data_IF_598540131360
#
_entry.id   IF_598540131360
#
_cell.length_a   1.000
_cell.length_b   1.000
_cell.length_c   1.000
_cell.angle_alpha   90.00
_cell.angle_beta   90.00
_cell.angle_gamma   90.00
#
_symmetry.space_group_name_H-M   'P 1'
#
loop_
_entity.id
_entity.type
_entity.pdbx_description
1 polymer ?
#
# COMPACT_ATOMS: atom_id res chain seq x y z
N UNK A 1 13.26 2.79 0.37
CA UNK A 1 13.89 1.95 1.51
C UNK A 1 15.45 1.31 0.53
N UNK A 2 16.13 0.62 1.35
CA UNK A 2 17.44 -0.01 1.29
C UNK A 2 17.68 -0.89 0.00
N UNK A 3 16.39 -1.52 0.00
CA UNK A 3 15.62 -2.76 -1.41
C UNK A 3 15.46 -2.01 -2.48
N UNK A 4 15.12 -1.16 -2.35
CA UNK A 4 14.79 -0.32 -3.85
C UNK A 4 16.46 0.31 -4.22
N UNK A 5 16.82 0.79 -3.41
CA UNK A 5 18.54 1.36 -3.81
C UNK A 5 18.69 0.35 -4.37
N UNK A 6 19.08 -0.81 -3.69
CA UNK A 6 20.01 -2.00 -3.98
C UNK A 6 19.22 -2.77 -5.69
N UNK A 7 18.14 -2.70 -5.96
CA UNK A 7 17.65 -2.99 -7.28
C UNK A 7 17.59 -2.23 -8.37
N UNK A 8 17.78 -0.65 -7.77
CA UNK A 8 18.33 -0.03 -8.84
C UNK A 8 20.01 0.17 -9.25
N UNK A 9 20.25 -0.10 -8.05
CA UNK A 9 22.22 -0.07 -7.79
C UNK A 9 22.16 -1.35 -9.19
N UNK A 10 21.43 -2.72 -9.06
CA UNK A 10 21.78 -3.49 -10.19
C UNK A 10 21.26 -3.27 -11.26
N UNK A 11 20.63 -2.26 -11.70
CA UNK A 11 19.81 -1.71 -13.17
C UNK A 11 21.04 -0.96 -13.50
N UNK A 12 21.92 -0.38 -13.17
CA UNK A 12 23.02 0.62 -13.91
C UNK A 12 22.97 1.86 -13.92
N UNK A 13 22.39 2.29 -12.93
CA UNK A 13 22.70 3.86 -12.98
C UNK A 13 21.02 4.77 -13.10
N UNK A 14 20.37 4.79 -12.10
CA UNK A 14 19.27 5.38 -11.68
C UNK A 14 19.48 6.82 -11.39
N UNK A 15 19.59 7.98 -12.56
CA UNK A 15 19.11 8.93 -12.09
C UNK A 15 18.28 9.22 -10.63
N UNK A 16 18.59 10.22 -10.02
CA UNK A 16 17.75 11.22 -8.63
C UNK A 16 16.35 10.61 -8.86
N UNK A 17 15.85 11.30 -9.52
CA UNK A 17 14.91 10.87 -10.21
C UNK A 17 13.92 9.21 -10.22
N UNK A 18 14.59 8.53 -10.17
CA UNK A 18 14.33 7.03 -10.33
C UNK A 18 14.20 6.34 -8.86
N UNK A 19 15.83 6.35 -8.19
CA UNK A 19 15.96 6.86 -6.71
C UNK A 19 14.98 7.32 -5.87
N UNK A 20 13.95 8.00 -6.06
CA UNK A 20 13.11 9.04 -5.42
C UNK A 20 11.44 8.25 -5.75
N UNK A 21 11.12 7.91 -7.03
CA UNK A 21 10.32 6.91 -7.27
C UNK A 21 10.48 5.78 -6.65
N UNK A 22 11.07 5.19 -6.64
CA UNK A 22 11.62 3.59 -5.95
C UNK A 22 11.16 3.96 -4.43
N UNK A 23 11.44 4.99 -3.81
CA UNK A 23 11.51 5.35 -2.59
C UNK A 23 10.14 5.38 -2.31
N UNK A 24 9.52 6.14 -3.03
CA UNK A 24 8.18 6.14 -2.88
C UNK A 24 7.43 5.15 -3.06
N UNK A 25 7.87 4.30 -4.65
CA UNK A 25 6.44 3.16 -4.20
C UNK A 25 6.91 2.10 -3.05
N UNK A 26 8.08 2.25 -2.82
CA UNK A 26 8.44 1.20 -1.62
C UNK A 26 7.95 1.75 -0.06
N UNK A 27 7.67 2.84 0.12
CA UNK A 27 6.98 3.79 1.11
C UNK A 27 5.37 3.37 1.00
N UNK A 28 4.67 3.23 -0.40
CA UNK A 28 3.43 3.07 -0.89
C UNK A 28 2.84 1.11 -0.65
N UNK A 29 4.25 0.41 -0.48
CA UNK A 29 4.13 -1.07 -0.30
C UNK A 29 3.95 -1.08 1.39
N UNK A 30 4.93 -0.43 1.58
CA UNK A 30 5.14 -0.48 3.83
C UNK A 30 3.51 -0.20 3.80
N UNK A 31 2.98 0.98 3.51
CA UNK A 31 1.93 1.47 3.82
C UNK A 31 0.32 0.57 3.70
N UNK A 32 0.67 -0.03 2.59
CA UNK A 32 -0.54 -0.95 2.18
C UNK A 32 -0.32 -2.19 3.33
N UNK A 33 0.91 -2.72 3.19
CA UNK A 33 1.18 -3.95 4.00
C UNK A 33 0.29 -3.87 5.51
N UNK A 34 0.74 -2.38 5.90
CA UNK A 34 0.11 -1.97 7.23
C UNK A 34 -1.20 -1.81 6.93
N UNK A 35 -1.72 -1.60 6.78
CA UNK A 35 -3.04 -1.77 6.56
C UNK A 35 -3.72 -3.11 6.21
N UNK A 36 -3.10 -4.19 5.19
CA UNK A 36 -3.17 -5.24 5.46
C UNK A 36 -3.22 -6.09 6.55
N UNK A 37 -2.25 -6.02 7.20
CA UNK A 37 -2.08 -6.93 8.60
C UNK A 37 -2.30 -5.69 9.76
N UNK A 38 -2.84 -5.04 9.36
CA UNK A 38 -3.60 -4.15 10.62
C UNK A 38 -4.00 -4.61 12.21
N UNK A 39 -4.99 -6.11 12.00
CA UNK A 39 -5.64 -6.73 12.54
C UNK A 39 -4.95 -7.20 13.39
N UNK A 40 -4.06 -7.74 13.07
CA UNK A 40 -2.35 -9.13 12.95
C UNK A 40 -1.49 -8.53 13.76
N UNK A 41 -0.85 -7.04 14.01
CA UNK A 41 -0.26 -5.82 14.38
C UNK A 41 -0.82 -5.48 15.12
N UNK A 42 -2.26 -5.47 16.02
CA UNK A 42 -2.79 -4.97 17.00
C UNK A 42 -2.75 -5.78 18.01
N UNK A 43 -2.92 -7.22 17.49
CA UNK A 43 -2.95 -8.71 18.09
C UNK A 43 -1.77 -8.41 19.16
N UNK A 44 -0.55 -8.44 18.12
CA UNK A 44 0.89 -8.33 19.15
C UNK A 44 1.16 -6.39 19.76
N UNK A 45 0.43 -6.08 19.84
CA UNK A 45 0.33 -4.72 21.14
C UNK A 45 1.62 -3.46 19.71
N UNK A 46 1.21 -3.67 18.66
CA UNK A 46 2.13 -2.52 17.64
C UNK A 46 1.09 -1.84 16.70
N UNK A 47 1.39 -0.21 17.27
CA UNK A 47 0.57 0.76 16.70
C UNK A 47 1.03 0.62 15.47
N UNK A 48 -0.41 0.62 14.67
CA UNK A 48 0.21 0.45 12.84
C UNK A 48 -0.59 1.58 12.57
N UNK A 49 -1.61 2.22 12.94
CA UNK A 49 -2.44 3.56 12.66
C UNK A 49 -1.65 5.06 12.89
N UNK A 50 -2.03 5.90 12.37
CA UNK A 50 -2.20 7.23 12.87
C UNK A 50 -2.61 7.47 13.79
N UNK A 51 -2.13 7.47 15.12
CA UNK A 51 -3.09 7.55 16.40
C UNK A 51 -3.14 9.01 16.79
N UNK A 52 -2.38 9.90 16.09
CA UNK A 52 -2.45 11.41 16.09
C UNK A 52 -3.88 11.92 15.51
N UNK A 53 -4.07 11.16 14.71
CA UNK A 53 -5.01 11.42 13.46
C UNK A 53 -6.62 10.63 13.79
N UNK A 54 -6.36 9.90 14.52
CA UNK A 54 -7.29 8.92 15.31
C UNK A 54 -8.10 9.52 16.30
N UNK A 55 -6.87 10.09 17.29
CA UNK A 55 -7.22 11.33 18.01
C UNK A 55 -7.94 12.31 17.73
N UNK A 56 -7.04 13.04 17.05
CA UNK A 56 -7.56 14.36 16.54
C UNK A 56 -9.52 14.38 15.93
N UNK A 57 -9.55 12.64 15.48
CA UNK A 57 -10.54 12.79 14.76
C UNK A 57 -12.28 12.20 15.93
N UNK A 58 -11.57 12.30 17.12
CA UNK A 58 -12.12 12.13 18.22
C UNK A 58 -12.48 10.04 18.32
N UNK A 59 -11.67 9.27 17.84
CA UNK A 59 -11.30 8.60 17.85
C UNK A 59 -10.11 7.59 19.18
N UNK A 60 -10.80 6.97 19.92
CA UNK A 60 -9.70 6.65 21.38
C UNK A 60 -9.14 5.26 20.68
N UNK A 61 -8.07 5.43 21.77
CA UNK A 61 -7.30 3.73 22.12
C UNK A 61 -8.59 2.91 22.50
N UNK A 62 -9.24 3.36 23.75
CA UNK A 62 -10.33 2.12 23.85
C UNK A 62 -10.83 1.36 22.68
N UNK A 63 -11.60 2.20 21.84
CA UNK A 63 -12.34 2.05 20.96
C UNK A 63 -11.12 1.18 19.74
N UNK A 64 -9.80 1.28 19.54
CA UNK A 64 -9.54 0.89 19.15
C UNK A 64 -8.86 -0.84 19.30
N UNK A 65 -9.25 -0.38 20.66
CA UNK A 65 -8.59 -1.89 21.79
C UNK A 65 -10.11 -2.81 21.73
N UNK A 66 -11.16 -2.29 21.64
CA UNK A 66 -12.82 -2.72 21.42
C UNK A 66 -12.63 -3.32 20.06
N UNK A 67 -11.84 -2.75 19.25
CA UNK A 67 -11.98 -3.08 17.93
C UNK A 67 -13.31 -2.13 16.50
N UNK A 68 -13.45 -1.57 17.57
CA UNK A 68 -14.71 -0.39 17.29
C UNK A 68 -14.71 0.31 15.69
N UNK A 69 -15.34 -0.49 14.75
CA UNK A 69 -15.00 0.54 12.69
C UNK A 69 -16.06 1.04 12.85
N UNK A 70 -16.22 2.48 13.13
CA UNK A 70 -17.09 3.69 13.06
C UNK A 70 -16.47 4.96 12.12
N UNK A 71 -17.43 5.53 12.42
CA UNK A 71 -17.57 6.41 10.78
C UNK A 71 -15.91 7.40 10.89
N UNK A 72 -15.72 7.34 12.63
CA UNK A 72 -14.26 8.19 12.78
C UNK A 72 -13.25 7.61 12.10
N UNK A 73 -12.77 6.46 12.31
CA UNK A 73 -12.18 5.24 12.21
C UNK A 73 -11.97 5.21 10.49
N UNK A 74 -13.72 4.85 9.64
CA UNK A 74 -13.15 4.90 8.51
C UNK A 74 -12.45 6.34 7.81
N UNK A 75 -12.64 7.36 8.49
CA UNK A 75 -12.89 8.60 7.59
C UNK A 75 -11.13 8.70 7.82
N UNK A 76 -10.60 8.94 9.13
CA UNK A 76 -9.21 8.35 8.87
C UNK A 76 -8.46 7.38 8.19
N UNK A 77 -8.76 6.57 8.24
CA UNK A 77 -8.70 5.18 7.01
C UNK A 77 -9.14 5.78 5.61
N UNK A 78 -9.96 6.16 5.22
CA UNK A 78 -9.90 7.03 3.44
C UNK A 78 -9.26 7.86 3.22
N UNK A 79 -8.50 8.93 4.71
CA UNK A 79 -7.76 9.56 4.33
C UNK A 79 -6.13 9.20 3.98
N UNK A 80 -5.33 8.33 5.06
CA UNK A 80 -4.59 7.46 4.45
C UNK A 80 -4.77 6.81 3.11
N UNK A 81 -5.58 5.95 3.15
CA UNK A 81 -6.00 5.36 1.73
C UNK A 81 -5.58 6.18 0.53
N UNK A 82 -6.11 7.45 0.51
CA UNK A 82 -6.19 8.46 -0.58
C UNK A 82 -4.45 8.87 -0.50
N UNK A 83 -4.06 8.78 0.54
CA UNK A 83 -2.14 9.03 0.96
C UNK A 83 -1.34 7.69 -0.19
N UNK A 84 -1.85 6.47 -0.14
CA UNK A 84 -0.74 5.16 -0.19
C UNK A 84 -1.58 5.56 -1.65
N UNK A 85 -2.81 6.10 -2.28
CA UNK A 85 -2.70 6.08 -3.31
C UNK A 85 -1.94 6.99 -4.41
N UNK A 86 -1.71 8.15 -3.90
CA UNK A 86 -0.75 8.98 -4.34
C UNK A 86 0.75 8.62 -4.59
N UNK A 87 0.60 8.23 -3.12
CA UNK A 87 2.52 7.29 -3.51
C UNK A 87 2.66 6.09 -4.83
N UNK A 88 1.57 5.67 -4.93
CA UNK A 88 1.33 4.63 -6.15
C UNK A 88 1.58 5.42 -7.14
N UNK A 89 0.68 6.80 -7.57
CA UNK A 89 0.45 7.20 -8.96
C UNK A 89 1.61 8.51 -9.23
N UNK A 90 2.11 8.23 -7.57
CA UNK A 90 3.59 9.06 -7.77
C UNK A 90 4.69 8.40 -8.61
N UNK A 91 4.79 7.14 -8.27
CA UNK A 91 5.73 6.29 -8.33
C UNK A 91 5.78 5.54 -9.52
N UNK A 92 4.49 5.99 -10.53
CA UNK A 92 4.30 5.46 -11.97
C UNK A 92 4.83 5.28 -13.03
N UNK A 93 6.14 6.30 -13.08
CA UNK A 93 6.69 6.52 -13.96
C UNK A 93 8.13 5.55 -13.97
N UNK A 94 8.45 4.49 -12.72
CA UNK A 94 9.56 4.10 -12.53
C UNK A 94 9.34 2.62 -13.62
N UNK A 95 8.12 1.98 -13.54
CA UNK A 95 8.41 0.75 -14.29
C UNK A 95 8.34 0.87 -15.75
N UNK A 96 8.14 2.02 -16.34
CA UNK A 96 8.90 2.42 -17.89
C UNK A 96 10.24 2.40 -17.83
N UNK A 97 10.86 2.92 -17.38
CA UNK A 97 12.50 3.28 -16.97
C UNK A 97 13.37 2.11 -16.18
N UNK A 98 12.62 1.06 -16.14
CA UNK A 98 13.67 -0.25 -15.76
C UNK A 98 13.56 -1.23 -17.12
N UNK A 99 14.95 -2.05 -17.01
CA UNK A 99 14.42 -3.10 -17.96
C UNK A 99 14.03 -3.86 -18.09
N UNK A 100 13.78 -5.11 -18.77
CA UNK A 100 13.14 -6.46 -18.59
C UNK A 100 13.97 -7.32 -18.30
N UNK A 101 13.30 -7.84 -16.76
CA UNK A 101 12.13 -8.26 -16.72
C UNK A 101 11.98 -7.43 -15.11
N UNK A 102 12.64 -6.58 -14.67
CA UNK A 102 12.36 -5.76 -13.42
C UNK A 102 11.14 -4.80 -13.50
N UNK A 103 10.95 -4.55 -15.02
CA UNK A 103 9.76 -3.86 -15.23
C UNK A 103 8.40 -4.27 -15.09
N UNK A 104 8.28 -5.76 -15.48
CA UNK A 104 7.22 -6.47 -14.90
C UNK A 104 6.94 -7.03 -13.38
N UNK A 105 8.15 -6.90 -12.89
CA UNK A 105 8.08 -7.47 -11.49
C UNK A 105 7.38 -6.09 -10.83
N UNK A 106 7.92 -4.77 -10.95
CA UNK A 106 7.38 -3.75 -10.69
C UNK A 106 6.14 -3.09 -10.39
N UNK A 107 4.92 -3.58 -12.32
CA UNK A 107 3.93 -3.61 -12.56
C UNK A 107 3.29 -4.42 -11.64
N UNK A 108 3.64 -5.81 -11.66
CA UNK A 108 3.13 -6.44 -10.76
C UNK A 108 2.76 -6.40 -9.34
N UNK A 109 3.69 -5.93 -8.51
CA UNK A 109 4.21 -5.05 -7.62
C UNK A 109 3.09 -4.08 -7.32
N UNK A 110 3.05 -3.08 -7.69
CA UNK A 110 2.31 -1.74 -8.41
C UNK A 110 0.52 -2.40 -8.09
N UNK A 111 0.38 -3.14 -8.95
CA UNK A 111 -1.11 -4.13 -9.67
C UNK A 111 -1.52 -4.49 -8.18
N UNK A 112 -0.84 -5.24 -7.64
CA UNK A 112 -1.06 -5.54 -6.74
C UNK A 112 -1.63 -5.35 -5.14
N UNK A 113 -0.57 -3.91 -5.22
CA UNK A 113 -0.65 -2.93 -4.30
C UNK A 113 -2.26 -2.19 -4.36
N UNK A 114 -2.54 -1.99 -5.86
CA UNK A 114 -3.50 -0.88 -5.97
C UNK A 114 -4.88 -1.88 -6.18
N UNK A 115 -5.21 -2.77 -6.49
CA UNK A 115 -5.90 -4.25 -5.87
C UNK A 115 -6.43 -4.73 -4.36
N UNK A 116 -5.37 -4.56 -3.52
CA UNK A 116 -5.67 -4.63 -2.04
C UNK A 116 -6.19 -3.32 -1.83
N UNK A 117 -5.42 -1.81 -2.24
CA UNK A 117 -6.19 -0.61 -1.84
C UNK A 117 -7.90 -0.61 -2.45
N UNK A 118 -8.12 -1.48 -3.66
CA UNK A 118 -9.41 -1.26 -4.08
C UNK A 118 -10.39 -2.45 -3.18
N UNK A 119 -9.75 -3.38 -2.82
CA UNK A 119 -10.38 -4.61 -1.83
C UNK A 119 -10.69 -3.14 -0.77
N UNK A 120 -9.75 -3.01 0.01
CA UNK A 120 -9.87 -2.18 1.10
C UNK A 120 -10.67 -1.30 1.07
N UNK A 121 -11.02 -0.47 0.15
CA UNK A 121 -12.13 0.61 -0.02
C UNK A 121 -13.83 -0.15 -0.74
N UNK A 122 -13.30 -1.08 -0.67
CA UNK A 122 -14.63 -1.86 -1.22
C UNK A 122 -15.56 -2.39 0.36
N UNK A 123 -14.58 -2.85 0.98
CA UNK A 123 -14.60 -3.21 2.46
C UNK A 123 -15.07 -2.43 3.66
N UNK A 124 -15.11 -1.18 3.15
CA UNK A 124 -15.61 -0.23 4.03
C UNK A 124 -14.68 0.28 4.55
N UNK A 125 -13.58 0.09 4.37
CA UNK A 125 -12.53 -0.08 5.71
C UNK A 125 -12.14 -0.42 6.79
N UNK A 126 -12.52 -1.67 7.02
CA UNK A 126 -12.77 -2.31 7.97
C UNK A 126 -11.64 -3.39 7.97
N UNK A 127 -11.10 -2.99 8.13
CA UNK A 127 -9.39 -3.60 8.52
C UNK A 127 -9.10 -4.34 9.32
N UNK A 128 -9.99 -4.11 10.61
CA UNK A 128 -9.93 -4.45 12.11
C UNK A 128 -10.53 -5.60 12.08
N UNK A 129 -11.51 -6.47 11.14
CA UNK A 129 -11.95 -7.61 11.41
C UNK A 129 -11.89 -8.07 10.36
N UNK A 130 -11.89 -7.60 9.01
CA UNK A 130 -11.31 -8.41 7.70
C UNK A 130 -10.19 -8.01 7.20
N UNK A 131 -8.81 -9.13 6.99
CA UNK A 131 -7.79 -9.03 6.62
C UNK A 131 -7.91 -8.64 4.66
N UNK A 132 -7.64 -7.66 4.22
CA UNK A 132 -7.84 -7.38 2.38
C UNK A 132 -7.24 -8.61 2.12
N UNK A 133 -7.62 -9.79 1.10
CA UNK A 133 -6.50 -10.51 0.48
C UNK A 133 -7.04 -10.59 -1.12
N UNK A 134 -6.28 -10.96 -1.89
CA UNK A 134 -6.09 -10.85 -3.17
C UNK A 134 -6.43 -12.16 -3.41
N UNK A 135 -7.87 -12.68 -4.17
CA UNK A 135 -7.68 -13.55 -4.68
C UNK A 135 -7.21 -13.90 -5.99
N UNK A 136 -7.50 -15.53 -6.75
CA UNK A 136 -7.42 -15.66 -7.96
C UNK A 136 -7.99 -14.65 -9.60
N UNK A 137 -9.36 -13.85 -8.94
CA UNK A 137 -9.72 -13.03 -9.74
C UNK A 137 -9.55 -11.56 -9.63
N UNK A 138 -8.52 -11.35 -8.50
CA UNK A 138 -8.51 -10.46 -8.33
C UNK A 138 -6.64 -10.37 -9.44
N UNK A 139 -6.19 -11.64 -9.07
CA UNK A 139 -4.30 -11.39 -9.57
C UNK A 139 -4.54 -11.75 -10.97
N UNK A 140 -5.66 -12.69 -11.74
CA UNK A 140 -5.43 -12.57 -12.88
C UNK A 140 -5.33 -11.21 -13.90
N UNK A 141 -6.49 -9.71 -13.79
CA UNK A 141 -5.43 -8.90 -14.30
C UNK A 141 -4.66 -8.15 -13.58
N UNK A 142 -4.42 -8.08 -12.40
CA UNK A 142 -2.84 -7.83 -12.31
C UNK A 142 -1.70 -8.66 -13.46
N UNK A 143 -1.49 -9.67 -13.30
CA UNK A 143 -0.83 -10.52 -14.25
C UNK A 143 -0.86 -10.01 -15.38
N UNK A 144 -1.98 -10.40 -16.01
CA UNK A 144 -1.81 -9.36 -17.43
C UNK A 144 -1.67 -8.21 -17.78
N UNK A 145 -1.90 -7.09 -16.76
CA UNK A 145 -1.43 -5.78 -17.07
C UNK A 145 -0.50 -5.27 -16.30
N UNK A 146 0.49 -6.19 -15.52
CA UNK A 146 1.88 -6.96 -16.07
C UNK A 146 2.39 -6.45 -17.15
N UNK A 147 2.48 -8.09 -17.73
CA UNK A 147 3.11 -8.06 -18.64
C UNK A 147 2.15 -7.25 -19.87
N UNK A 148 1.35 -7.15 -20.20
CA UNK A 148 0.60 -5.98 -21.11
C UNK A 148 0.47 -4.96 -21.04
N UNK A 149 1.41 -3.93 -20.19
CA UNK A 149 1.02 -2.84 -20.21
C UNK A 149 0.67 -1.73 -20.99
N UNK A 150 -0.88 -1.21 -20.73
CA UNK A 150 -1.47 -0.31 -21.72
C UNK A 150 -0.57 1.12 -21.78
#
# INVERSE_FOLDING_TARGET
GAAGRLALAMAGHPGEADAKAAETLWAAYAMTASLQDAKAALARGRAVFPMAELEAAGYSEADLRMGVVNDRFRGVMKDVWKRIRTLYDDSRPLPRRLPFPQSVEVRYGWGKGAALLARISRGGFDILHQRPVLGRRDRLPVALGALFPS
#
